data_IF_026459009166
#
_entry.id   IF_026459009166
#
_cell.length_a   1.000
_cell.length_b   1.000
_cell.length_c   1.000
_cell.angle_alpha   90.00
_cell.angle_beta   90.00
_cell.angle_gamma   90.00
#
_symmetry.space_group_name_H-M   'P 1'
#
loop_
_entity.id
_entity.type
_entity.pdbx_description
1 polymer ?
#
# COMPACT_ATOMS: atom_id res chain seq x y z
N UNK A 1 -6.09 29.21 -11.16
CA UNK A 1 -5.75 28.39 -11.86
C UNK A 1 -7.18 27.35 -12.16
N UNK A 2 -7.92 27.22 -12.92
CA UNK A 2 -8.72 27.03 -13.32
C UNK A 2 -9.71 25.32 -13.44
N UNK A 3 -8.32 24.55 -12.91
CA UNK A 3 -8.30 22.95 -13.09
C UNK A 3 -9.09 22.46 -11.72
N UNK A 4 -8.71 23.58 -10.59
CA UNK A 4 -9.24 22.97 -9.11
C UNK A 4 -10.60 24.05 -9.38
N UNK A 5 -11.52 24.26 -10.11
CA UNK A 5 -12.47 25.07 -9.66
C UNK A 5 -13.90 23.96 -9.93
N UNK A 6 -13.33 22.53 -10.27
CA UNK A 6 -14.49 21.13 -10.54
C UNK A 6 -14.10 20.27 -9.07
N UNK A 7 -14.54 20.62 -8.24
CA UNK A 7 -14.74 19.70 -7.24
C UNK A 7 -14.87 18.08 -7.91
N UNK A 8 -14.21 17.40 -7.16
CA UNK A 8 -14.25 15.51 -8.02
C UNK A 8 -14.64 15.16 -6.41
N UNK A 9 -15.90 14.87 -6.03
CA UNK A 9 -16.03 14.12 -5.45
C UNK A 9 -15.72 12.12 -5.64
N UNK A 10 -15.11 11.69 -4.45
CA UNK A 10 -15.15 10.15 -4.35
C UNK A 10 -16.59 9.57 -4.61
N UNK A 11 -16.39 8.39 -5.58
CA UNK A 11 -17.94 8.18 -5.61
C UNK A 11 -17.58 6.17 -5.64
N UNK A 12 -17.10 6.10 -4.39
CA UNK A 12 -17.24 4.15 -3.80
C UNK A 12 -18.28 3.44 -4.88
N UNK A 13 -19.19 3.73 -4.39
CA UNK A 13 -20.84 2.77 -4.97
C UNK A 13 -20.43 2.93 -6.60
N UNK A 14 -20.76 4.17 -6.99
CA UNK A 14 -20.41 4.34 -8.57
C UNK A 14 -19.08 3.21 -9.06
N UNK A 15 -17.58 3.25 -8.38
CA UNK A 15 -16.59 2.61 -8.73
C UNK A 15 -17.12 1.28 -8.71
N UNK A 16 -17.79 0.85 -7.88
CA UNK A 16 -18.48 -0.84 -7.85
C UNK A 16 -19.56 -1.07 -8.28
N UNK A 17 -20.07 -0.66 -8.82
CA UNK A 17 -21.04 -1.00 -9.73
C UNK A 17 -20.51 -1.17 -11.51
N UNK A 18 -19.06 -0.23 -11.33
CA UNK A 18 -18.38 -0.45 -12.71
C UNK A 18 -17.65 -1.74 -12.97
N UNK A 19 -16.93 -2.14 -11.92
CA UNK A 19 -16.15 -3.18 -11.36
C UNK A 19 -17.28 -4.38 -11.34
N UNK A 20 -18.46 -4.59 -10.59
CA UNK A 20 -19.56 -5.50 -10.93
C UNK A 20 -20.10 -5.43 -12.20
N UNK A 21 -19.66 -4.88 -13.32
CA UNK A 21 -19.94 -4.43 -14.50
C UNK A 21 -21.87 -4.44 -14.87
N UNK A 22 -22.66 -3.50 -13.39
CA UNK A 22 -23.66 -3.40 -13.62
C UNK A 22 -24.32 -2.32 -13.82
N UNK A 23 -23.32 -1.48 -13.92
CA UNK A 23 -23.16 0.03 -15.17
C UNK A 23 -22.33 0.37 -15.71
N UNK A 24 -22.86 1.23 -16.67
CA UNK A 24 -21.42 2.44 -17.94
C UNK A 24 -21.39 3.30 -17.00
N UNK A 25 -19.67 3.32 -16.64
CA UNK A 25 -19.42 4.65 -16.18
C UNK A 25 -19.76 5.79 -16.65
N UNK A 26 -19.99 7.39 -15.86
CA UNK A 26 -20.41 8.24 -16.39
C UNK A 26 -18.50 9.28 -16.67
N UNK A 27 -18.01 8.55 -15.80
CA UNK A 27 -16.79 8.92 -15.67
C UNK A 27 -15.75 8.04 -15.78
N UNK A 28 -14.36 8.71 -15.67
CA UNK A 28 -13.35 7.41 -15.38
C UNK A 28 -13.18 7.88 -13.74
N UNK A 29 -13.13 6.45 -12.61
CA UNK A 29 -12.92 6.32 -11.63
C UNK A 29 -11.24 5.87 -11.77
N UNK A 30 -10.55 6.34 -10.36
CA UNK A 30 -9.17 6.04 -10.30
C UNK A 30 -8.84 5.64 -9.07
N UNK A 31 -8.11 4.62 -9.10
CA UNK A 31 -7.57 3.90 -7.72
C UNK A 31 -5.62 4.29 -7.58
N UNK A 32 -5.15 4.79 -7.03
CA UNK A 32 -3.96 4.49 -6.86
C UNK A 32 -3.36 3.57 -5.97
N UNK A 33 -2.10 3.16 -7.08
CA UNK A 33 -1.51 2.09 -6.36
C UNK A 33 -0.45 2.05 -5.06
N UNK A 34 0.64 3.22 -5.92
CA UNK A 34 1.42 3.50 -4.83
C UNK A 34 1.29 4.89 -4.59
N UNK A 35 1.03 5.52 -4.05
CA UNK A 35 1.51 7.36 -3.53
C UNK A 35 2.62 7.25 -2.54
N UNK A 36 3.84 7.83 -3.24
CA UNK A 36 4.96 7.79 -2.22
C UNK A 36 4.63 8.81 -1.36
N UNK A 37 4.97 8.90 -0.25
CA UNK A 37 4.96 9.68 0.81
C UNK A 37 5.59 10.63 0.81
N UNK A 38 6.58 11.19 0.28
CA UNK A 38 7.02 12.26 -0.02
C UNK A 38 6.05 13.29 -1.25
N UNK A 39 5.43 12.36 -1.94
CA UNK A 39 4.29 13.33 -3.13
C UNK A 39 3.35 13.83 -1.83
N UNK A 40 2.50 12.80 -1.03
CA UNK A 40 1.56 12.80 0.32
C UNK A 40 1.99 14.41 0.82
N UNK A 41 3.12 14.10 1.33
CA UNK A 41 3.79 15.43 1.76
C UNK A 41 3.72 16.36 1.07
N UNK A 42 4.32 16.89 0.25
CA UNK A 42 4.07 17.91 -0.88
C UNK A 42 2.92 18.49 -0.71
N UNK A 43 1.75 17.39 -0.97
CA UNK A 43 0.69 17.56 -1.67
C UNK A 43 0.20 18.07 -0.13
N UNK A 44 -0.13 17.62 0.75
CA UNK A 44 -0.70 18.30 2.15
C UNK A 44 -0.10 19.54 2.48
N UNK A 45 1.06 19.74 2.36
CA UNK A 45 1.70 21.24 2.54
C UNK A 45 1.27 22.00 1.76
N UNK A 46 0.99 21.94 0.45
CA UNK A 46 0.83 22.94 -0.17
C UNK A 46 -1.13 23.20 -0.57
N UNK A 47 -1.16 22.09 0.05
CA UNK A 47 -3.17 22.43 -0.16
C UNK A 47 -3.65 22.42 1.61
N UNK A 48 -2.42 22.94 2.14
CA UNK A 48 -3.08 22.67 3.80
C UNK A 48 -3.96 21.63 4.24
N UNK A 49 -3.90 20.47 3.83
CA UNK A 49 -4.82 19.05 3.91
C UNK A 49 -4.57 18.76 5.05
N UNK A 50 -3.60 18.77 6.01
CA UNK A 50 -3.14 17.95 7.00
C UNK A 50 -2.39 19.16 8.27
N UNK A 51 -2.72 19.98 8.29
CA UNK A 51 -2.42 20.99 9.31
C UNK A 51 -2.84 20.37 11.18
N UNK A 52 -3.66 19.85 10.95
CA UNK A 52 -4.08 19.32 12.49
C UNK A 52 -4.02 18.22 12.60
N UNK A 53 -3.26 17.28 11.79
CA UNK A 53 -2.69 16.05 12.15
C UNK A 53 -1.64 16.19 12.70
N UNK A 54 -1.37 15.88 14.10
CA UNK A 54 -0.23 15.52 15.06
C UNK A 54 -0.02 14.21 14.37
N UNK A 55 1.62 14.40 13.92
CA UNK A 55 2.50 12.77 13.50
C UNK A 55 2.51 11.93 14.16
N UNK A 56 2.60 12.27 15.70
CA UNK A 56 2.51 11.18 16.83
C UNK A 56 1.24 10.56 17.07
N UNK A 57 0.27 10.95 16.45
CA UNK A 57 -1.48 10.62 16.62
C UNK A 57 -1.25 8.95 15.72
N UNK A 58 -1.91 7.95 16.46
CA UNK A 58 -2.27 6.71 16.00
C UNK A 58 -2.92 7.09 14.49
N UNK A 59 -2.51 6.12 13.97
CA UNK A 59 -3.08 6.18 12.20
C UNK A 59 -2.87 7.53 11.58
N UNK A 60 -2.55 8.39 12.47
CA UNK A 60 -1.81 9.53 11.21
C UNK A 60 -1.46 9.29 9.80
N UNK A 61 -0.77 8.71 9.57
CA UNK A 61 -0.64 8.12 8.34
C UNK A 61 -1.42 7.66 7.31
N UNK A 62 -2.60 6.65 8.17
CA UNK A 62 -4.12 6.48 7.24
C UNK A 62 -4.92 7.78 6.87
N UNK A 63 -4.70 8.87 7.80
CA UNK A 63 -5.88 10.05 7.87
C UNK A 63 -5.47 10.82 6.98
N UNK A 64 -3.86 10.99 6.75
CA UNK A 64 -2.98 11.79 5.32
C UNK A 64 -3.44 11.39 4.64
N UNK A 65 -3.31 9.86 4.31
CA UNK A 65 -3.60 8.95 3.39
C UNK A 65 -5.10 9.36 2.62
N UNK A 66 -6.16 9.23 3.39
CA UNK A 66 -7.45 9.48 3.23
C UNK A 66 -7.56 10.84 2.75
N UNK A 67 -7.13 12.06 3.48
CA UNK A 67 -7.16 13.33 2.97
C UNK A 67 -6.81 13.52 1.66
N UNK A 68 -5.26 13.49 1.63
CA UNK A 68 -4.88 13.32 0.16
C UNK A 68 -5.66 12.69 -0.90
N UNK A 69 -6.09 11.46 -0.95
CA UNK A 69 -6.74 10.86 -1.94
C UNK A 69 -7.58 11.20 -2.40
N UNK A 70 -8.65 11.86 -1.43
CA UNK A 70 -10.26 12.44 -1.37
C UNK A 70 -9.90 14.00 -1.69
N UNK A 71 -8.69 14.51 -1.98
CA UNK A 71 -8.60 15.58 -2.42
C UNK A 71 -8.32 15.46 -3.97
N UNK A 72 -7.71 14.12 -4.26
CA UNK A 72 -7.27 14.15 -5.95
C UNK A 72 -8.19 13.64 -6.00
N UNK A 73 -9.46 13.10 -5.92
CA UNK A 73 -10.74 12.16 -6.28
C UNK A 73 -10.40 11.05 -6.63
N UNK A 74 -9.72 10.11 -5.87
CA UNK A 74 -9.57 8.55 -6.00
C UNK A 74 -10.48 8.50 -4.50
N UNK A 75 -11.05 7.21 -5.15
CA UNK A 75 -12.53 6.63 -4.75
C UNK A 75 -11.57 5.65 -3.78
N UNK A 76 -10.57 5.22 -3.48
CA UNK A 76 -9.98 4.04 -2.32
C UNK A 76 -8.63 4.30 -2.09
N UNK A 77 -8.24 4.40 -1.31
CA UNK A 77 -7.02 4.14 -0.70
C UNK A 77 -6.41 2.59 -0.23
N UNK A 78 -4.88 2.77 -0.77
CA UNK A 78 -4.53 1.17 -0.81
C UNK A 78 -3.79 0.96 0.76
N UNK A 79 -4.32 0.05 1.19
CA UNK A 79 -3.44 -0.13 2.57
C UNK A 79 -2.74 -1.71 2.18
N UNK A 80 -1.13 -1.12 2.94
CA UNK A 80 -0.45 -2.30 3.21
C UNK A 80 -0.91 -3.53 4.10
N UNK A 81 -2.01 -3.83 4.10
CA UNK A 81 -2.49 -4.98 5.56
C UNK A 81 -1.66 -6.66 5.50
N UNK A 82 -0.75 -7.10 4.49
CA UNK A 82 -0.63 -8.14 4.33
C UNK A 82 0.65 -8.39 3.25
N UNK A 83 1.78 -7.82 4.06
CA UNK A 83 3.16 -8.10 3.30
C UNK A 83 4.39 -9.02 4.60
N UNK A 84 4.42 -9.27 6.18
CA UNK A 84 5.33 -9.64 6.17
C UNK A 84 4.85 -10.56 7.62
N UNK A 85 3.84 -11.53 7.02
CA UNK A 85 4.25 -12.87 8.01
C UNK A 85 5.00 -14.16 7.94
N UNK A 86 5.09 -13.64 6.41
CA UNK A 86 6.25 -15.12 5.75
C UNK A 86 8.14 -14.16 6.02
N UNK A 87 8.50 -14.78 6.71
CA UNK A 87 10.21 -14.68 6.69
C UNK A 87 10.70 -15.16 5.39
N UNK A 88 10.86 -14.36 4.67
CA UNK A 88 11.47 -14.17 3.36
C UNK A 88 13.07 -14.52 3.46
N UNK A 89 13.75 -15.03 2.35
CA UNK A 89 15.30 -15.42 2.73
C UNK A 89 16.11 -13.83 2.34
N UNK A 90 16.92 -13.94 2.64
CA UNK A 90 18.41 -12.99 2.57
C UNK A 90 18.19 -11.96 1.92
N UNK A 91 18.09 -10.47 2.34
CA UNK A 91 17.71 -9.44 1.26
C UNK A 91 19.43 -8.96 0.74
N UNK A 92 19.48 -8.50 -0.18
CA UNK A 92 21.06 -8.20 -0.71
C UNK A 92 21.02 -6.40 -0.21
N UNK A 93 21.43 -6.02 0.00
CA UNK A 93 22.05 -4.71 -0.13
C UNK A 93 22.82 -3.85 -0.42
N UNK A 94 22.51 -2.57 -1.30
CA UNK A 94 23.41 -1.86 -2.09
C UNK A 94 23.51 -0.46 -1.43
N UNK A 95 23.90 0.41 -1.94
CA UNK A 95 24.44 1.47 -1.65
C UNK A 95 23.08 2.11 -2.85
N UNK A 96 22.04 3.35 -2.02
CA UNK A 96 21.05 3.75 -2.61
C UNK A 96 21.36 4.74 -3.12
N UNK A 97 21.60 4.89 -5.08
CA UNK A 97 22.33 5.59 -5.50
C UNK A 97 21.18 6.98 -5.92
N UNK A 98 20.21 7.13 -5.31
CA UNK A 98 19.75 8.35 -5.12
C UNK A 98 20.29 9.72 -4.99
N UNK A 99 20.18 10.65 -5.84
CA UNK A 99 21.30 11.85 -6.20
C UNK A 99 20.57 13.07 -5.19
N UNK A 100 19.50 12.92 -5.00
CA UNK A 100 18.67 13.72 -3.46
C UNK A 100 18.64 13.40 -2.33
N UNK A 101 19.67 14.09 -1.71
CA UNK A 101 19.82 13.49 -0.51
C UNK A 101 18.80 13.50 0.59
N UNK A 102 17.80 14.37 0.13
CA UNK A 102 16.59 14.40 1.03
C UNK A 102 15.27 13.30 0.59
N UNK A 103 16.01 12.55 0.10
CA UNK A 103 14.99 11.30 -0.70
C UNK A 103 16.20 9.95 -0.60
N UNK A 104 17.12 9.76 0.08
CA UNK A 104 18.24 8.67 -0.08
C UNK A 104 17.60 8.12 0.81
N UNK A 105 17.54 6.86 0.52
CA UNK A 105 17.25 5.36 1.86
C UNK A 105 18.38 4.98 2.38
N UNK A 106 19.37 5.66 2.13
CA UNK A 106 20.79 5.19 2.45
C UNK A 106 21.37 3.56 1.76
N UNK A 107 20.48 2.65 2.12
CA UNK A 107 20.68 1.39 1.35
C UNK A 107 19.20 0.96 0.82
N UNK A 108 19.67 0.41 -0.50
CA UNK A 108 18.21 -0.29 -1.05
C UNK A 108 18.42 -1.86 -0.91
N UNK A 109 17.35 -2.81 -0.96
CA UNK A 109 17.27 -4.04 -0.41
C UNK A 109 17.01 -4.35 -1.84
N UNK A 110 17.51 -6.29 -2.50
CA UNK A 110 16.79 -6.79 -3.11
C UNK A 110 16.77 -7.78 -2.92
N UNK A 111 15.39 -9.11 -3.39
CA UNK A 111 15.05 -10.36 -2.38
C UNK A 111 16.80 -11.07 -3.37
N UNK A 112 17.26 -11.98 -2.48
CA UNK A 112 18.14 -12.42 -3.66
C UNK A 112 16.85 -13.87 -4.12
N UNK A 113 17.63 -14.01 -5.68
CA UNK A 113 16.79 -14.43 -6.42
C UNK A 113 17.46 -16.15 -7.05
N UNK A 114 18.53 -16.37 -6.61
CA UNK A 114 19.25 -17.89 -6.27
C UNK A 114 18.98 -18.90 -5.40
N UNK A 115 18.35 -17.96 -3.96
CA UNK A 115 17.94 -19.04 -3.29
C UNK A 115 17.08 -18.57 -2.31
N UNK A 116 16.31 -19.33 -1.54
CA UNK A 116 15.11 -19.30 -0.18
C UNK A 116 15.39 -20.10 0.87
N UNK A 117 14.84 -19.37 1.86
CA UNK A 117 14.45 -20.27 3.22
C UNK A 117 14.29 -21.81 3.19
N UNK A 118 13.65 -21.86 1.86
CA UNK A 118 13.29 -23.69 1.82
C UNK A 118 13.63 -23.62 0.47
N UNK A 119 14.95 -24.96 0.65
CA UNK A 119 15.60 -25.77 -1.14
C UNK A 119 15.34 -27.34 -0.87
N UNK A 120 14.48 -27.52 0.47
CA UNK A 120 14.67 -29.08 0.18
C UNK A 120 13.21 -29.33 1.24
N UNK A 121 12.01 -30.37 0.95
CA UNK A 121 11.49 -31.29 2.18
C UNK A 121 11.82 -30.94 3.49
N UNK A 122 12.49 -31.23 3.84
CA UNK A 122 13.06 -30.37 5.46
C UNK A 122 12.75 -29.50 6.19
N UNK A 123 13.27 -28.52 5.11
CA UNK A 123 13.30 -26.87 5.22
C UNK A 123 11.87 -26.48 5.32
N UNK A 124 11.66 -26.87 4.48
CA UNK A 124 9.32 -27.17 4.17
C UNK A 124 8.50 -27.39 5.39
N UNK A 125 9.13 -28.71 5.50
CA UNK A 125 8.41 -29.20 7.27
C UNK A 125 8.73 -28.29 8.17
N UNK A 126 9.83 -27.68 8.35
CA UNK A 126 10.49 -26.88 9.78
C UNK A 126 10.27 -25.56 9.57
N UNK A 127 9.59 -25.05 8.41
CA UNK A 127 9.69 -23.49 8.33
C UNK A 127 8.42 -22.90 8.94
N UNK A 128 8.45 -21.81 9.55
CA UNK A 128 7.79 -21.30 10.79
C UNK A 128 6.92 -20.63 9.87
N UNK A 129 5.80 -20.87 9.43
CA UNK A 129 4.72 -20.88 8.72
C UNK A 129 3.97 -19.93 9.49
N UNK A 130 3.33 -18.49 8.97
CA UNK A 130 2.56 -17.82 9.56
C UNK A 130 1.43 -18.60 10.12
N UNK A 131 0.99 -18.19 11.38
CA UNK A 131 -0.95 -17.49 11.80
C UNK A 131 -1.58 -16.76 11.44
N UNK A 132 -2.71 -16.86 11.03
CA UNK A 132 -3.50 -15.79 11.22
C UNK A 132 -3.77 -14.52 12.78
N UNK A 133 -3.40 -15.30 14.03
CA UNK A 133 -3.14 -14.75 14.95
C UNK A 133 -1.89 -13.54 15.43
N UNK A 134 -1.05 -13.67 14.48
CA UNK A 134 -0.25 -12.77 14.33
C UNK A 134 -0.03 -11.64 13.37
N UNK A 135 -1.34 -11.79 12.84
CA UNK A 135 -1.69 -10.71 12.07
C UNK A 135 -2.28 -9.25 13.06
N UNK A 136 -2.19 -7.68 12.78
CA UNK A 136 -2.43 -6.92 13.20
C UNK A 136 -3.55 -6.53 12.55
N UNK A 137 -4.73 -6.17 12.70
CA UNK A 137 -6.06 -5.98 12.71
C UNK A 137 -6.37 -4.45 12.74
N UNK A 138 -5.48 -3.68 13.64
CA UNK A 138 -5.95 -2.50 14.11
C UNK A 138 -6.31 -1.25 13.33
N UNK A 139 -5.44 -1.92 12.23
CA UNK A 139 -6.08 -0.65 11.06
C UNK A 139 -6.59 -0.53 10.22
N UNK A 140 -7.72 -2.03 10.09
CA UNK A 140 -8.92 -2.05 9.65
C UNK A 140 -10.08 -1.76 10.29
N UNK A 141 -9.75 -1.91 11.53
CA UNK A 141 -10.49 -1.54 12.89
C UNK A 141 -10.46 -0.31 13.16
N UNK A 142 -9.71 0.74 12.77
CA UNK A 142 -9.58 2.19 12.63
C UNK A 142 -10.39 2.52 11.42
N UNK A 143 -9.63 1.88 10.30
CA UNK A 143 -10.23 2.71 8.74
C UNK A 143 -12.39 2.36 8.77
N UNK A 144 -12.42 1.09 9.42
CA UNK A 144 -13.92 0.72 9.46
C UNK A 144 -14.70 2.59 10.09
N UNK A 145 -13.97 2.68 11.01
CA UNK A 145 -14.69 4.00 11.83
C UNK A 145 -14.81 5.60 11.16
N UNK A 146 -13.55 5.58 10.44
CA UNK A 146 -12.75 7.15 9.77
C UNK A 146 -12.49 7.09 8.40
N UNK A 147 -12.68 6.14 7.36
CA UNK A 147 -12.85 6.48 6.36
C UNK A 147 -14.45 7.17 6.06
N UNK A 148 -14.20 7.98 4.89
CA UNK A 148 -15.64 8.53 4.69
C UNK A 148 -16.10 8.27 3.32
N UNK A 149 -17.48 7.91 3.94
CA UNK A 149 -18.85 7.13 3.19
C UNK A 149 -18.66 6.83 2.10
N UNK A 150 -17.92 8.19 1.46
CA UNK A 150 -17.70 8.34 -0.24
C UNK A 150 -16.15 7.43 -1.09
N UNK A 151 -15.97 7.08 0.53
CA UNK A 151 -14.38 6.15 -0.21
C UNK A 151 -14.56 5.32 0.31
N UNK A 152 -13.62 3.82 -0.44
CA UNK A 152 -13.07 2.76 0.27
C UNK A 152 -11.71 2.62 0.80
N UNK A 153 -11.32 1.42 1.16
CA UNK A 153 -10.11 0.91 0.91
C UNK A 153 -9.87 -0.22 0.75
N UNK A 154 -8.93 -0.73 -0.03
CA UNK A 154 -8.02 -2.05 -0.47
C UNK A 154 -7.02 -2.29 -0.73
N UNK A 155 -6.46 -4.00 -0.47
CA UNK A 155 -5.22 -3.91 -0.17
C UNK A 155 -4.75 -5.04 -1.67
N UNK A 156 -3.55 -5.30 -2.05
CA UNK A 156 -3.51 -6.35 -3.24
C UNK A 156 -3.08 -7.46 -2.11
N UNK A 157 -3.60 -8.93 -3.09
CA UNK A 157 -3.93 -10.02 -2.53
C UNK A 157 -3.16 -11.07 -3.48
N UNK A 158 -2.95 -10.76 -4.65
CA UNK A 158 -1.75 -10.84 -6.00
C UNK A 158 -0.72 -11.47 -5.57
N UNK A 159 -0.02 -11.70 -4.11
CA UNK A 159 1.36 -11.68 -4.49
C UNK A 159 1.58 -13.25 -3.99
N UNK A 160 0.90 -14.39 -4.35
CA UNK A 160 1.21 -15.94 -4.14
C UNK A 160 2.57 -16.40 -4.79
N UNK A 161 2.75 -15.86 -6.01
CA UNK A 161 3.16 -16.34 -6.74
C UNK A 161 5.01 -16.01 -6.55
N UNK A 162 5.02 -14.51 -6.15
CA UNK A 162 6.12 -13.81 -5.73
C UNK A 162 6.35 -14.10 -4.27
N UNK A 163 5.43 -14.53 -3.48
CA UNK A 163 5.54 -15.13 -2.12
C UNK A 163 6.10 -16.33 -2.61
N UNK A 164 6.03 -17.33 -3.12
CA UNK A 164 6.42 -18.80 -3.37
C UNK A 164 7.91 -18.57 -4.07
N UNK A 165 8.30 -17.59 -5.19
CA UNK A 165 9.83 -17.08 -5.72
C UNK A 165 10.70 -16.51 -4.09
N UNK A 166 9.83 -16.11 -3.51
CA UNK A 166 11.00 -15.40 -2.35
C UNK A 166 11.21 -16.51 -0.99
N UNK A 167 10.17 -17.31 -1.26
CA UNK A 167 10.58 -18.59 -0.28
C UNK A 167 11.45 -19.65 -1.04
N UNK A 168 12.14 -19.66 -2.01
CA UNK A 168 12.28 -20.75 -2.71
C UNK A 168 13.69 -20.48 -3.49
N UNK A 169 13.56 -18.78 -4.15
CA UNK A 169 14.46 -18.69 -5.21
C UNK A 169 13.77 -18.69 -6.69
N UNK A 170 14.04 -17.72 -7.36
CA UNK A 170 13.56 -17.78 -8.86
C UNK A 170 14.32 -18.43 -9.83
N UNK A 171 15.53 -18.66 -9.26
CA UNK A 171 16.48 -19.92 -9.99
C UNK A 171 16.29 -21.30 -9.58
N UNK A 172 15.85 -21.02 -8.35
CA UNK A 172 15.70 -23.09 -7.71
C UNK A 172 14.01 -23.24 -7.99
N UNK A 173 13.19 -22.77 -8.94
CA UNK A 173 12.08 -22.95 -9.42
C UNK A 173 12.18 -24.35 -10.56
#
# INVERSE_FOLDING_TARGET
>A
MKLLEKRIEPDLEGLLAVIKRQKTPERVFNIELFLDDEITEKICDQFSLAKDISPDAPFSYYERKIRTHRFLGYEAIHIGFVIEPFKYGKRLSTQDTTQQNDQSRQQRDWMDEHTGPIQNWQDFDTYPWPKVSEIDFSALDWLEKNIPDDMGFYDLTAHILEGITNLIGYESL
#
